data_IF_346564684248
#
_entry.id   IF_346564684248
#
_cell.length_a   1.000
_cell.length_b   1.000
_cell.length_c   1.000
_cell.angle_alpha   90.00
_cell.angle_beta   90.00
_cell.angle_gamma   90.00
#
_symmetry.space_group_name_H-M   'P 1'
#
loop_
_entity.id
_entity.type
_entity.pdbx_description
1 polymer ?
#
# COMPACT_ATOMS: atom_id res chain seq x y z
N UNK A 1 8.83 13.43 -15.38
CA UNK A 1 9.65 12.43 -14.14
C UNK A 1 10.43 13.22 -13.09
N UNK A 2 10.19 12.82 -11.85
CA UNK A 2 11.15 13.32 -11.22
C UNK A 2 12.63 13.44 -11.29
N UNK A 3 13.55 13.72 -10.67
CA UNK A 3 15.19 13.29 -10.83
C UNK A 3 15.29 11.78 -9.67
N UNK A 4 14.31 12.21 -8.86
CA UNK A 4 14.71 10.62 -7.58
C UNK A 4 13.85 9.91 -7.69
N UNK A 5 13.34 9.55 -9.27
CA UNK A 5 12.33 7.86 -10.10
C UNK A 5 13.40 7.52 -10.53
N UNK A 6 14.34 6.52 -9.69
CA UNK A 6 15.35 5.61 -10.42
C UNK A 6 15.05 4.32 -10.56
N UNK A 7 15.96 3.74 -11.41
CA UNK A 7 15.49 2.36 -11.17
C UNK A 7 14.44 1.48 -11.96
N UNK A 8 14.05 2.96 -12.69
CA UNK A 8 12.85 2.28 -13.77
C UNK A 8 12.81 0.72 -14.67
N UNK A 9 12.35 0.04 -14.44
CA UNK A 9 12.00 -1.39 -15.18
C UNK A 9 10.24 -1.66 -15.21
N UNK A 10 10.29 -1.39 -17.28
CA UNK A 10 9.44 -1.54 -17.90
C UNK A 10 8.83 -2.38 -18.07
N UNK A 11 9.64 -3.42 -18.27
CA UNK A 11 9.12 -5.13 -18.51
C UNK A 11 8.48 -5.83 -17.13
N UNK A 12 9.55 -5.13 -15.99
CA UNK A 12 8.75 -5.54 -14.25
C UNK A 12 7.57 -5.24 -14.48
N UNK A 13 7.32 -3.80 -14.69
CA UNK A 13 6.31 -3.40 -14.57
C UNK A 13 4.94 -3.90 -14.62
N UNK A 14 5.41 -3.92 -16.64
CA UNK A 14 4.24 -4.91 -17.10
C UNK A 14 4.02 -5.89 -17.03
N UNK A 15 5.00 -6.91 -16.36
CA UNK A 15 4.79 -8.13 -15.96
C UNK A 15 4.09 -8.35 -14.68
N UNK A 16 4.40 -7.45 -13.84
CA UNK A 16 3.70 -7.41 -12.27
C UNK A 16 2.10 -7.14 -12.54
N UNK A 17 1.71 -5.77 -13.26
CA UNK A 17 0.73 -5.51 -14.07
C UNK A 17 -0.29 -6.58 -14.18
N UNK A 18 0.43 -7.08 -14.68
CA UNK A 18 -0.46 -8.55 -15.32
C UNK A 18 -0.79 -9.21 -14.75
N UNK A 19 -0.16 -9.59 -13.58
CA UNK A 19 -0.11 -10.68 -12.58
C UNK A 19 -1.45 -9.68 -11.24
N UNK A 20 -0.91 -8.57 -11.28
CA UNK A 20 -2.33 -8.02 -10.30
C UNK A 20 -3.92 -8.23 -10.91
N UNK A 21 -3.80 -7.76 -12.12
CA UNK A 21 -4.97 -7.87 -13.41
C UNK A 21 -5.30 -9.25 -13.53
N UNK A 22 -4.61 -10.10 -13.60
CA UNK A 22 -5.14 -11.24 -13.71
C UNK A 22 -5.65 -12.27 -11.99
N UNK A 23 -5.24 -11.70 -11.33
CA UNK A 23 -5.05 -11.97 -10.01
C UNK A 23 -6.70 -11.41 -9.77
N UNK A 24 -6.66 -10.01 -9.81
CA UNK A 24 -8.44 -9.42 -9.70
C UNK A 24 -9.21 -10.35 -10.30
N UNK A 25 -9.13 -10.77 -11.47
CA UNK A 25 -10.28 -11.11 -12.54
C UNK A 25 -10.12 -12.89 -12.21
N UNK A 26 -9.57 -13.89 -11.56
CA UNK A 26 -10.03 -14.65 -10.71
C UNK A 26 -9.77 -14.54 -9.50
N UNK A 27 -10.85 -13.68 -8.91
CA UNK A 27 -11.13 -13.19 -7.59
C UNK A 27 -9.98 -14.52 -6.64
N UNK A 28 -8.73 -14.00 -6.67
CA UNK A 28 -7.66 -14.43 -6.27
C UNK A 28 -7.17 -13.75 -5.03
N UNK A 29 -6.90 -14.19 -3.59
CA UNK A 29 -6.23 -13.36 -2.74
C UNK A 29 -5.02 -12.68 -2.66
N UNK A 30 -5.44 -11.70 -2.54
CA UNK A 30 -3.89 -10.68 -3.11
C UNK A 30 -3.72 -9.86 -1.82
N UNK A 31 -2.39 -9.72 -1.64
CA UNK A 31 -1.69 -8.58 -0.50
C UNK A 31 -0.77 -7.96 -1.18
N UNK A 32 -0.84 -6.66 -1.65
CA UNK A 32 -0.05 -5.82 -2.41
C UNK A 32 0.45 -4.89 -0.89
N UNK A 33 2.38 -5.04 -1.18
CA UNK A 33 3.47 -4.35 -0.27
C UNK A 33 4.01 -3.14 -0.66
N UNK A 34 4.16 -2.01 -0.33
CA UNK A 34 4.88 -1.02 -0.76
C UNK A 34 4.93 -0.54 -1.84
N UNK A 35 5.73 -0.89 -2.96
CA UNK A 35 5.94 -0.88 -4.69
C UNK A 35 4.42 -1.46 -4.98
N UNK A 36 4.10 -2.83 -4.51
CA UNK A 36 3.13 -3.31 -5.10
C UNK A 36 1.87 -2.70 -4.51
N UNK A 37 1.38 -1.98 -4.23
CA UNK A 37 0.29 -0.90 -3.49
C UNK A 37 0.49 0.25 -4.43
N UNK A 38 1.32 1.16 -4.60
CA UNK A 38 1.99 1.83 -5.42
C UNK A 38 1.40 1.37 -7.26
N UNK A 39 1.66 0.21 -7.15
CA UNK A 39 1.24 -0.40 -8.65
C UNK A 39 0.09 -0.63 -8.74
N UNK A 40 -0.53 -0.59 -7.81
CA UNK A 40 -2.20 -1.55 -7.79
C UNK A 40 -2.79 -0.10 -7.65
N UNK A 41 -2.42 0.54 -6.79
CA UNK A 41 -3.35 1.92 -7.31
C UNK A 41 -3.05 3.02 -8.49
N UNK A 42 -2.05 2.81 -9.00
CA UNK A 42 -1.80 3.12 -10.69
C UNK A 42 -2.46 2.52 -11.74
N UNK A 43 -2.41 0.92 -11.83
CA UNK A 43 -3.26 0.62 -12.48
C UNK A 43 -4.49 0.99 -12.08
N UNK A 44 -5.00 1.05 -11.33
CA UNK A 44 -7.02 1.41 -11.12
C UNK A 44 -6.94 2.48 -10.91
N UNK A 45 -5.70 3.99 -11.74
CA UNK A 45 -5.97 5.06 -12.42
C UNK A 45 -5.82 5.67 -11.44
N UNK A 46 -5.06 5.77 -10.30
CA UNK A 46 -4.32 6.28 -9.27
C UNK A 46 -3.06 6.90 -9.63
N UNK A 47 -2.91 7.96 -8.70
CA UNK A 47 -1.82 8.76 -8.76
C UNK A 47 -0.77 9.21 -7.56
N UNK A 48 0.49 9.22 -7.75
CA UNK A 48 1.74 9.48 -6.72
C UNK A 48 2.28 10.66 -6.57
N UNK A 49 2.58 10.50 -5.37
CA UNK A 49 3.63 12.23 -5.19
C UNK A 49 5.29 11.17 -5.75
N UNK A 50 6.04 12.04 -6.38
CA UNK A 50 7.12 11.57 -6.82
C UNK A 50 8.46 11.36 -5.91
N UNK A 51 7.70 12.51 -4.97
CA UNK A 51 8.84 12.92 -3.80
C UNK A 51 8.78 12.78 -2.38
N UNK A 52 8.17 12.56 -1.54
CA UNK A 52 7.47 12.67 -0.39
C UNK A 52 8.48 13.78 0.27
N UNK A 53 9.64 13.66 0.66
CA UNK A 53 10.29 14.45 1.54
C UNK A 53 10.64 15.79 1.03
N UNK A 54 10.14 16.24 -0.29
CA UNK A 54 9.98 17.75 -0.99
C UNK A 54 8.74 17.70 -1.26
N UNK A 55 7.81 16.78 -0.59
CA UNK A 55 6.34 17.24 -0.76
C UNK A 55 5.95 18.32 0.25
N UNK A 56 5.40 19.52 0.17
CA UNK A 56 4.67 20.40 1.58
C UNK A 56 3.83 19.63 1.81
N UNK A 57 3.90 19.22 3.33
CA UNK A 57 2.98 18.63 4.34
C UNK A 57 3.44 16.81 4.76
N UNK A 58 4.43 16.04 3.57
CA UNK A 58 4.98 15.07 3.61
C UNK A 58 6.13 14.63 4.03
N UNK A 59 7.01 15.88 4.61
CA UNK A 59 8.48 15.84 4.71
C UNK A 59 8.95 14.66 5.38
N UNK A 60 7.64 14.35 6.24
CA UNK A 60 8.26 13.44 7.49
C UNK A 60 8.18 12.17 6.72
N UNK A 61 7.84 11.49 5.84
CA UNK A 61 7.98 10.40 5.35
C UNK A 61 9.29 9.96 4.41
N UNK A 62 9.45 8.90 4.30
CA UNK A 62 11.14 7.99 3.83
C UNK A 62 12.11 7.77 4.97
N UNK A 63 12.95 7.89 4.17
CA UNK A 63 14.59 7.64 5.28
C UNK A 63 14.94 9.03 5.48
N UNK A 64 15.34 8.90 6.65
CA UNK A 64 15.92 10.35 7.38
C UNK A 64 17.52 9.68 8.30
N UNK A 65 18.73 9.99 7.76
CA UNK A 65 19.85 9.59 8.32
C UNK A 65 19.86 8.09 8.13
N UNK A 66 19.80 7.33 7.46
CA UNK A 66 19.68 6.07 7.01
C UNK A 66 18.57 5.06 7.85
N UNK A 67 17.61 5.76 8.33
CA UNK A 67 16.35 5.30 8.93
C UNK A 67 15.08 5.71 8.78
N UNK A 68 14.47 4.20 8.85
CA UNK A 68 13.08 4.71 7.89
C UNK A 68 12.20 5.38 9.36
N UNK A 69 11.79 6.10 8.69
CA UNK A 69 10.45 6.83 9.97
C UNK A 69 9.10 5.77 10.08
N UNK A 70 9.05 6.56 11.31
CA UNK A 70 7.09 5.51 11.79
C UNK A 70 6.14 6.54 12.17
N UNK A 71 5.05 5.84 11.35
CA UNK A 71 3.86 7.08 11.62
C UNK A 71 2.66 6.00 11.79
N UNK A 72 1.67 6.90 12.47
CA UNK A 72 0.56 6.05 12.93
C UNK A 72 -0.63 6.39 11.72
N UNK A 73 -1.11 5.49 11.30
CA UNK A 73 -2.33 5.19 10.67
C UNK A 73 -3.40 4.92 10.69
N UNK A 74 -4.34 5.48 10.53
CA UNK A 74 -6.11 5.45 11.31
C UNK A 74 -6.33 4.15 10.40
N UNK A 75 -7.15 3.66 10.34
CA UNK A 75 -7.83 2.32 9.68
C UNK A 75 -9.45 2.76 9.84
N UNK A 76 -10.16 2.52 8.81
CA UNK A 76 -11.55 2.68 8.30
C UNK A 76 -12.30 1.44 9.31
N UNK A 77 -13.01 1.57 9.99
CA UNK A 77 -14.24 0.66 10.71
C UNK A 77 -14.60 0.29 9.59
N UNK A 78 -14.95 -1.02 9.37
CA UNK A 78 -16.01 -2.11 8.02
C UNK A 78 -14.94 -2.48 7.31
N UNK A 79 -13.10 -2.44 7.49
CA UNK A 79 -12.39 -3.21 6.50
C UNK A 79 -11.83 -4.35 7.02
N UNK A 80 -11.57 -5.32 5.86
CA UNK A 80 -10.94 -5.93 6.38
C UNK A 80 -9.48 -5.92 7.03
N UNK A 81 -8.70 -4.79 6.56
CA UNK A 81 -7.33 -4.06 7.28
C UNK A 81 -7.73 -4.12 8.75
N UNK A 82 -9.09 -3.43 9.57
CA UNK A 82 -8.85 -2.85 10.56
C UNK A 82 -9.67 -4.10 11.47
N UNK A 83 -10.58 -4.89 10.80
CA UNK A 83 -10.95 -6.38 11.27
C UNK A 83 -9.86 -6.84 12.00
N UNK A 84 -8.39 -6.91 11.79
CA UNK A 84 -7.22 -7.85 11.68
C UNK A 84 -6.36 -6.46 12.66
N UNK A 85 -6.30 -5.42 12.36
CA UNK A 85 -5.08 -5.02 13.30
C UNK A 85 -5.98 -3.93 14.11
N UNK A 86 -6.79 -3.77 14.21
CA UNK A 86 -7.56 -2.43 14.83
C UNK A 86 -7.98 -1.63 14.14
N UNK A 87 -8.31 -0.09 14.78
CA UNK A 87 -8.24 1.26 14.13
C UNK A 87 -6.84 2.22 14.23
N UNK A 88 -5.89 1.66 15.01
CA UNK A 88 -4.63 2.24 14.51
C UNK A 88 -3.33 1.63 14.51
N UNK A 89 -2.30 1.58 13.65
CA UNK A 89 -1.21 0.83 13.46
C UNK A 89 -0.36 2.01 13.57
N UNK A 90 0.87 1.40 13.91
CA UNK A 90 2.33 1.62 13.30
C UNK A 90 2.77 1.25 12.25
N UNK A 91 2.87 2.14 11.56
CA UNK A 91 3.97 1.32 9.98
C UNK A 91 4.96 2.47 10.11
N UNK A 92 6.15 1.71 9.44
CA UNK A 92 7.20 2.50 8.53
C UNK A 92 7.03 2.85 7.95
N UNK A 93 7.97 3.91 7.05
CA UNK A 93 7.82 4.36 5.94
C UNK A 93 9.34 4.44 5.39
N UNK A 94 9.69 3.54 4.48
CA UNK A 94 10.82 3.03 3.72
C UNK A 94 10.38 3.37 2.17
N UNK A 95 9.80 4.37 2.40
CA UNK A 95 9.34 4.82 0.78
C UNK A 95 9.23 6.43 0.73
N UNK A 96 9.51 6.59 -0.21
CA UNK A 96 9.96 7.90 -0.88
C UNK A 96 8.81 8.64 -1.83
N UNK A 97 8.51 7.62 -2.47
CA UNK A 97 7.25 7.91 -2.99
C UNK A 97 5.72 7.52 -2.22
N UNK A 98 4.53 7.99 -2.50
CA UNK A 98 3.19 7.66 -1.77
C UNK A 98 1.79 8.27 -2.38
N UNK A 99 0.95 7.12 -2.27
CA UNK A 99 -0.23 7.27 -2.78
C UNK A 99 -0.79 8.71 -2.99
N UNK A 100 -1.88 9.49 -3.23
CA UNK A 100 -2.65 10.76 -3.00
C UNK A 100 -3.88 10.49 -3.38
N UNK A 101 -3.84 9.77 -4.89
CA UNK A 101 -5.54 9.20 -5.70
C UNK A 101 -5.19 7.91 -5.20
N UNK A 102 -6.30 7.29 -4.94
CA UNK A 102 -6.11 5.65 -5.12
C UNK A 102 -6.98 5.01 -6.27
N UNK A 103 -7.21 5.54 -7.34
CA UNK A 103 -8.27 5.69 -8.28
C UNK A 103 -10.15 5.30 -8.00
N UNK A 104 -10.17 4.39 -8.27
CA UNK A 104 -11.58 3.44 -8.10
C UNK A 104 -11.22 2.67 -7.02
N UNK A 105 -10.38 2.02 -5.57
CA UNK A 105 -10.15 1.78 -4.58
C UNK A 105 -10.96 2.20 -3.89
N UNK A 106 -10.90 1.16 -2.93
CA UNK A 106 -11.75 1.89 -1.47
C UNK A 106 -10.15 2.42 -0.37
N UNK A 107 -10.32 3.51 -0.32
CA UNK A 107 -9.08 4.10 0.37
C UNK A 107 -9.59 3.76 2.54
N UNK A 108 -8.74 2.43 2.70
CA UNK A 108 -9.22 2.26 4.36
C UNK A 108 -8.23 2.28 5.34
N UNK A 109 -6.84 3.38 4.89
CA UNK A 109 -5.99 3.40 5.72
C UNK A 109 -5.15 5.09 5.54
N UNK A 110 -5.48 6.05 6.44
CA UNK A 110 -4.68 7.41 6.32
C UNK A 110 -3.71 7.65 7.28
N UNK A 111 -2.27 8.25 7.01
CA UNK A 111 -1.58 8.90 8.23
C UNK A 111 -2.23 10.51 8.51
N UNK A 112 -1.71 10.88 9.63
CA UNK A 112 -2.41 11.98 10.13
C UNK A 112 -2.34 13.50 8.77
N UNK A 113 -1.02 13.07 7.95
CA UNK A 113 -0.91 14.52 7.50
C UNK A 113 -2.11 14.07 5.72
N UNK A 114 -2.36 12.54 5.66
CA UNK A 114 -3.52 12.64 5.32
C UNK A 114 -3.19 11.31 3.88
N UNK A 115 -1.84 10.91 3.75
CA UNK A 115 -1.38 9.97 2.87
C UNK A 115 -1.86 8.96 2.73
N UNK A 116 -2.20 8.01 1.83
CA UNK A 116 -3.25 6.78 1.58
C UNK A 116 -1.85 5.76 1.86
N UNK A 117 -2.09 4.81 2.89
CA UNK A 117 -1.20 4.20 3.01
C UNK A 117 -1.99 2.82 3.26
N UNK A 118 -3.14 2.39 2.55
CA UNK A 118 -4.20 1.47 2.66
C UNK A 118 -5.61 1.12 2.18
N UNK A 119 -5.77 0.71 1.39
CA UNK A 119 -6.52 0.50 -0.03
C UNK A 119 -7.08 -0.81 -0.10
N UNK A 120 -8.13 -1.18 -0.22
CA UNK A 120 -8.97 -2.30 -0.85
C UNK A 120 -9.76 -2.32 -1.71
N UNK A 121 -9.95 -3.65 -2.36
CA UNK A 121 -11.22 -3.72 -3.51
C UNK A 121 -12.27 -4.48 -3.23
N UNK A 122 -13.12 -4.38 -2.80
CA UNK A 122 -14.75 -4.95 -2.05
C UNK A 122 -15.31 -5.84 -2.97
N UNK A 123 -14.89 -5.86 -4.16
CA UNK A 123 -15.75 -6.88 -5.46
C UNK A 123 -14.55 -8.13 -5.40
N UNK A 124 -13.77 -7.88 -4.32
CA UNK A 124 -12.42 -9.27 -4.38
C UNK A 124 -12.87 -10.11 -2.86
N UNK A 125 -13.17 -11.14 -2.81
CA UNK A 125 -12.94 -11.89 -1.88
C UNK A 125 -11.81 -11.61 -0.24
N UNK A 126 -10.45 -11.24 -1.05
CA UNK A 126 -9.39 -10.75 -0.13
C UNK A 126 -8.59 -10.00 -1.09
N UNK A 127 -8.36 -8.74 -0.97
CA UNK A 127 -7.51 -7.77 -1.82
C UNK A 127 -7.50 -6.57 -0.55
N UNK A 128 -6.24 -6.60 0.06
CA UNK A 128 -5.47 -6.10 0.85
C UNK A 128 -4.16 -5.67 -0.09
N UNK A 129 -4.12 -3.72 0.38
CA UNK A 129 -2.79 -3.35 -0.39
C UNK A 129 -2.54 -2.21 0.77
N UNK A 130 -1.28 -2.24 1.02
CA UNK A 130 -0.46 -1.37 1.97
C UNK A 130 0.58 -0.98 1.77
N UNK A 131 0.61 0.42 2.56
CA UNK A 131 2.47 1.14 2.19
C UNK A 131 3.50 0.99 2.68
N UNK A 132 3.43 0.30 4.16
CA UNK A 132 4.35 -0.17 5.21
C UNK A 132 4.36 -1.15 4.50
N UNK A 133 5.55 -2.03 5.53
CA UNK A 133 6.16 -3.09 5.40
C UNK A 133 5.74 -3.88 6.91
N UNK A 134 4.85 -4.81 6.54
CA UNK A 134 3.97 -5.48 7.59
C UNK A 134 5.00 -6.58 8.52
N UNK A 135 5.60 -7.44 7.40
CA UNK A 135 6.85 -8.29 7.85
C UNK A 135 7.96 -7.87 8.59
N UNK A 136 7.88 -6.26 8.82
CA UNK A 136 8.86 -5.25 9.69
C UNK A 136 8.15 -4.91 10.55
N UNK A 137 6.80 -4.75 10.73
CA UNK A 137 6.32 -4.65 12.04
C UNK A 137 5.40 -5.79 12.88
N UNK A 138 5.66 -6.71 12.74
CA UNK A 138 4.86 -7.50 12.91
C UNK A 138 3.60 -8.15 13.25
N UNK A 139 2.63 -7.27 11.86
CA UNK A 139 1.81 -7.38 11.77
C UNK A 139 1.47 -8.96 11.15
N UNK A 140 1.69 -9.88 11.67
CA UNK A 140 1.45 -10.98 11.05
C UNK A 140 -0.19 -11.54 10.93
N UNK A 141 -1.19 -10.99 11.40
CA UNK A 141 -2.31 -11.52 11.03
C UNK A 141 -2.50 -11.50 9.65
N UNK A 142 -1.96 -10.40 9.36
CA UNK A 142 -2.43 -10.01 7.86
C UNK A 142 -1.93 -11.09 6.65
N UNK A 143 -0.75 -12.04 6.94
CA UNK A 143 -0.63 -13.04 6.41
C UNK A 143 -0.78 -14.27 6.66
N UNK A 144 -1.50 -14.35 8.10
CA UNK A 144 -2.30 -15.28 8.52
C UNK A 144 -3.32 -15.49 7.68
N UNK A 145 -4.08 -14.16 7.50
CA UNK A 145 -5.58 -14.16 7.20
C UNK A 145 -5.29 -14.35 5.37
N UNK A 146 -4.19 -14.11 4.67
CA UNK A 146 -3.98 -14.46 3.61
C UNK A 146 -3.60 -15.96 3.31
N UNK A 147 -2.99 -16.48 3.95
CA UNK A 147 -3.39 -18.03 3.87
C UNK A 147 -4.66 -18.93 3.89
N UNK A 148 -4.98 -18.45 5.31
CA UNK A 148 -6.65 -18.50 5.56
C UNK A 148 -7.59 -18.56 4.47
N UNK A 149 -7.65 -17.87 3.40
CA UNK A 149 -8.81 -17.34 2.50
C UNK A 149 -8.15 -18.20 1.47
N UNK A 150 -6.55 -18.17 0.88
CA UNK A 150 -6.18 -18.90 0.00
C UNK A 150 -6.41 -20.24 -0.12
N UNK A 151 -6.91 -21.26 1.16
CA UNK A 151 -6.65 -22.57 1.26
C UNK A 151 -8.52 -22.90 1.00
N UNK A 152 -9.34 -21.97 0.92
CA UNK A 152 -10.66 -21.78 0.49
C UNK A 152 -10.74 -22.30 -0.80
#
# INVERSE_FOLDING_TARGET
MHEKTIDINEQQDEWEKSLIEGAIERDMPMLCICRGHQLLCAIRGGKLFQHLPTTKGFEKHGETGGKWSNHKIKLSPESLIFDLLGGEVIGNSGHHQGVFDAGDLDVVGRTSDGLIEAVELQSCRFLVSIQWHPEMCGHVEIFERLIQVSSQ
#
